data_IF_982549634446
#
_entry.id   IF_982549634446
#
_cell.length_a   1.000
_cell.length_b   1.000
_cell.length_c   1.000
_cell.angle_alpha   90.00
_cell.angle_beta   90.00
_cell.angle_gamma   90.00
#
_symmetry.space_group_name_H-M   'P 1'
#
loop_
_entity.id
_entity.type
_entity.pdbx_description
1 polymer ?
#
# COMPACT_ATOMS: atom_id res chain seq x y z
N UNK A 1 7.71 -3.34 -4.47
CA UNK A 1 7.76 -1.89 -4.78
C UNK A 1 6.83 -0.80 -4.90
N UNK A 2 7.25 -0.13 -3.60
CA UNK A 2 6.25 1.06 -3.28
C UNK A 2 6.13 2.20 -4.45
N UNK A 3 5.18 2.90 -4.61
CA UNK A 3 5.01 4.24 -5.06
C UNK A 3 5.40 5.25 -4.22
N UNK A 4 6.83 5.38 -4.45
CA UNK A 4 7.29 6.48 -3.27
C UNK A 4 7.34 7.78 -3.35
N UNK A 5 6.24 8.48 -4.63
CA UNK A 5 5.98 9.72 -4.87
C UNK A 5 4.76 9.88 -5.64
N UNK A 6 4.24 11.16 -4.56
CA UNK A 6 2.79 11.26 -5.32
C UNK A 6 2.94 11.58 -7.08
N UNK A 7 1.91 11.23 -7.33
CA UNK A 7 1.86 11.56 -8.67
C UNK A 7 0.73 12.33 -9.13
N UNK A 8 0.82 13.05 -10.29
CA UNK A 8 -0.16 14.09 -10.50
C UNK A 8 -1.82 13.38 -11.05
N UNK A 9 -2.48 13.84 -10.12
CA UNK A 9 -3.87 12.81 -10.83
C UNK A 9 -4.84 13.76 -11.65
N UNK A 10 -4.56 14.76 -12.05
CA UNK A 10 -5.20 15.83 -12.76
C UNK A 10 -6.11 15.42 -13.59
N UNK A 11 -7.65 15.28 -14.07
CA UNK A 11 -8.22 15.54 -14.89
C UNK A 11 -8.32 13.75 -14.97
N UNK A 12 -8.66 12.94 -14.13
CA UNK A 12 -9.47 11.98 -13.77
C UNK A 12 -11.38 12.24 -13.52
N UNK A 13 -11.95 10.95 -13.92
CA UNK A 13 -12.73 10.88 -13.93
C UNK A 13 -13.79 10.48 -12.92
N UNK A 14 -14.50 10.24 -12.03
CA UNK A 14 -15.71 9.68 -11.02
C UNK A 14 -15.28 8.29 -11.04
N UNK A 15 -14.87 7.36 -12.45
CA UNK A 15 -15.00 5.89 -12.52
C UNK A 15 -13.45 5.94 -12.06
N UNK A 16 -12.52 6.37 -12.07
CA UNK A 16 -11.34 6.31 -12.54
C UNK A 16 -10.85 6.74 -10.55
N UNK A 17 -11.49 7.96 -10.20
CA UNK A 17 -11.28 8.51 -8.72
C UNK A 17 -11.68 7.49 -8.02
N UNK A 18 -12.78 6.52 -8.09
CA UNK A 18 -13.34 5.49 -7.49
C UNK A 18 -12.26 3.71 -7.70
N UNK A 19 -11.75 4.00 -8.42
CA UNK A 19 -10.64 2.43 -8.87
C UNK A 19 -9.56 3.08 -8.42
N UNK A 20 -8.91 4.31 -8.11
CA UNK A 20 -7.87 5.03 -7.31
C UNK A 20 -7.92 4.77 -6.06
N UNK A 21 -9.28 4.91 -5.81
CA UNK A 21 -9.54 4.97 -3.87
C UNK A 21 -9.37 3.32 -3.65
N UNK A 22 -9.93 2.86 -4.32
CA UNK A 22 -10.03 0.93 -4.13
C UNK A 22 -8.48 0.63 -3.76
N UNK A 23 -7.77 0.87 -4.88
CA UNK A 23 -6.39 0.38 -5.04
C UNK A 23 -5.38 0.67 -3.40
N UNK A 24 -5.89 2.53 -3.11
CA UNK A 24 -5.56 2.60 -1.80
C UNK A 24 -5.79 1.95 -0.92
N UNK A 25 -7.11 1.63 -0.90
CA UNK A 25 -7.85 0.83 0.63
C UNK A 25 -7.34 -0.75 0.53
N UNK A 26 -7.20 -1.35 -1.24
CA UNK A 26 -6.49 -2.13 -0.86
C UNK A 26 -5.28 -2.53 -0.27
N UNK A 27 -3.97 -1.88 -0.56
CA UNK A 27 -2.82 -1.25 0.01
C UNK A 27 -3.00 -1.43 1.25
N UNK A 28 -4.12 -0.13 1.82
CA UNK A 28 -4.07 -0.62 3.36
C UNK A 28 -4.15 -1.98 3.92
N UNK A 29 -5.39 -2.73 3.23
CA UNK A 29 -5.54 -4.21 3.94
C UNK A 29 -4.09 -5.09 3.99
N UNK A 30 -3.62 -4.84 2.71
CA UNK A 30 -2.28 -5.45 2.68
C UNK A 30 -1.27 -5.23 3.31
N UNK A 31 -1.15 -4.19 3.66
CA UNK A 31 -0.24 -3.68 5.08
C UNK A 31 -0.91 -4.11 6.39
N UNK A 32 -1.73 -4.07 6.79
CA UNK A 32 -2.34 -4.68 8.19
C UNK A 32 -2.21 -6.24 7.95
N UNK A 33 -2.16 -7.15 7.03
CA UNK A 33 -2.09 -8.33 6.57
C UNK A 33 -0.43 -8.77 6.85
N UNK A 34 0.12 -7.82 5.94
CA UNK A 34 1.59 -8.38 5.87
C UNK A 34 2.09 -7.76 7.86
N UNK A 35 1.83 -7.33 8.37
CA UNK A 35 1.92 -6.83 9.79
C UNK A 35 1.83 -7.98 10.67
N UNK A 36 0.33 -8.08 10.49
CA UNK A 36 0.12 -9.36 11.49
C UNK A 36 0.94 -10.60 11.07
N UNK A 37 0.99 -10.89 9.58
CA UNK A 37 2.13 -12.00 9.01
C UNK A 37 3.24 -11.85 9.58
N UNK A 38 4.33 -10.81 9.45
CA UNK A 38 5.18 -10.57 9.81
C UNK A 38 5.44 -10.93 11.92
N UNK A 39 4.41 -10.82 12.41
CA UNK A 39 4.25 -10.66 13.76
C UNK A 39 3.98 -12.12 14.20
N UNK A 40 3.56 -12.77 13.41
CA UNK A 40 3.26 -14.40 13.48
C UNK A 40 4.57 -15.56 12.99
N UNK A 41 5.51 -15.30 12.29
CA UNK A 41 6.21 -15.50 11.74
C UNK A 41 7.32 -15.88 12.44
N UNK A 42 8.07 -16.89 12.69
CA UNK A 42 9.23 -17.12 13.13
C UNK A 42 10.26 -17.59 12.20
N UNK A 43 10.24 -17.78 11.10
CA UNK A 43 11.50 -17.43 10.30
C UNK A 43 11.93 -15.58 10.08
N UNK A 44 12.97 -15.68 10.63
CA UNK A 44 13.73 -14.27 10.18
C UNK A 44 13.48 -13.57 8.96
N UNK A 45 13.76 -14.34 7.51
CA UNK A 45 13.65 -14.06 6.08
C UNK A 45 12.56 -13.81 5.59
N UNK A 46 11.53 -14.42 5.94
CA UNK A 46 10.06 -14.06 6.03
C UNK A 46 9.40 -13.13 6.71
N UNK A 47 9.78 -13.18 7.89
CA UNK A 47 9.55 -11.61 8.65
C UNK A 47 9.97 -10.36 8.37
N UNK A 48 11.23 -10.48 7.72
CA UNK A 48 12.17 -9.53 6.96
C UNK A 48 11.47 -9.03 5.88
N UNK A 49 10.79 -9.76 4.82
CA UNK A 49 10.12 -9.70 3.85
C UNK A 49 8.65 -9.31 3.93
N UNK A 50 8.20 -9.38 5.20
CA UNK A 50 6.50 -8.92 5.75
C UNK A 50 6.83 -7.72 5.88
N UNK A 51 7.89 -7.53 6.56
CA UNK A 51 7.56 -5.88 7.16
C UNK A 51 8.14 -5.18 5.98
N UNK A 52 9.26 -5.32 5.44
CA UNK A 52 9.26 -4.89 3.69
C UNK A 52 8.12 -4.43 3.12
N UNK A 53 7.47 -5.67 2.78
CA UNK A 53 6.27 -5.56 2.03
C UNK A 53 4.86 -4.63 2.53
N UNK A 54 4.95 -4.96 4.15
CA UNK A 54 3.86 -3.79 4.95
C UNK A 54 4.48 -2.27 4.49
N UNK A 55 5.25 -2.10 4.38
CA UNK A 55 5.66 -0.54 4.46
C UNK A 55 5.73 -0.02 2.89
N UNK A 56 5.98 -0.99 1.97
CA UNK A 56 5.56 -0.49 0.89
C UNK A 56 4.19 -0.54 0.00
N UNK A 57 3.50 -1.63 0.87
CA UNK A 57 1.98 -1.03 0.68
C UNK A 57 1.12 0.40 1.43
N UNK A 58 2.00 0.05 2.63
CA UNK A 58 1.39 1.78 3.37
C UNK A 58 1.93 2.50 2.49
N UNK A 59 3.12 2.40 2.05
CA UNK A 59 4.02 3.97 1.62
C UNK A 59 3.26 4.02 -0.19
N UNK A 60 2.70 3.25 -0.69
CA UNK A 60 1.81 3.12 -1.76
C UNK A 60 0.68 3.90 -1.62
N UNK A 61 -0.08 3.63 -0.60
CA UNK A 61 -1.33 3.70 -0.22
C UNK A 61 -1.42 5.36 0.04
N UNK A 62 -0.59 5.69 1.05
CA UNK A 62 -0.48 6.99 1.16
C UNK A 62 -0.03 8.22 0.08
N UNK A 63 0.92 7.47 -0.83
CA UNK A 63 1.11 8.28 -1.74
C UNK A 63 0.11 8.46 -2.81
N UNK A 64 -0.85 7.61 -2.71
CA UNK A 64 -2.04 7.56 -3.78
C UNK A 64 -3.12 8.61 -3.60
N UNK A 65 -3.18 7.91 -2.33
CA UNK A 65 -4.21 9.06 -0.98
C UNK A 65 -3.97 10.87 -1.49
N UNK A 66 -2.35 10.57 -0.99
CA UNK A 66 -1.79 12.35 -1.30
C UNK A 66 -1.85 12.86 -2.77
N UNK A 67 -2.11 11.71 -4.16
CA UNK A 67 -2.07 12.16 -5.53
C UNK A 67 -3.47 12.45 -5.58
N UNK A 68 -4.60 12.38 -5.24
CA UNK A 68 -5.74 12.63 -5.21
C UNK A 68 -6.07 13.99 -4.31
#
# INVERSE_FOLDING_TARGET
>A
MALKNTVNLGNINQSELQSIREIASCHQTMAAKFDLYSNQCHDAQLKQMFKQSGQDAQTTASNLTNSL
#
